data_IF_877386979644
#
_entry.id   IF_877386979644
#
_cell.length_a   1.000
_cell.length_b   1.000
_cell.length_c   1.000
_cell.angle_alpha   90.00
_cell.angle_beta   90.00
_cell.angle_gamma   90.00
#
_symmetry.space_group_name_H-M   'P 1'
#
loop_
_entity.id
_entity.type
_entity.pdbx_description
1 polymer ?
#
# COMPACT_ATOMS: atom_id res chain seq x y z
N UNK A 1 -14.14 -23.55 8.23
CA UNK A 1 -13.97 -22.38 8.54
C UNK A 1 -12.47 -22.10 8.12
N UNK A 2 -11.27 -22.54 8.45
CA UNK A 2 -9.93 -22.58 7.71
C UNK A 2 -9.89 -22.40 6.29
N UNK A 3 -10.82 -22.91 4.80
CA UNK A 3 -10.82 -22.30 4.05
C UNK A 3 -11.43 -21.34 3.42
N UNK A 4 -12.27 -20.08 4.17
CA UNK A 4 -12.83 -18.72 3.73
C UNK A 4 -11.93 -17.95 4.39
N UNK A 5 -10.99 -18.38 5.43
CA UNK A 5 -9.42 -17.16 5.51
C UNK A 5 -9.11 -17.36 4.84
N UNK A 6 -8.10 -18.56 4.36
CA UNK A 6 -7.30 -18.59 3.26
C UNK A 6 -7.73 -17.96 2.25
N UNK A 7 -8.87 -17.63 1.22
CA UNK A 7 -9.33 -17.01 0.15
C UNK A 7 -8.98 -15.97 0.53
N UNK A 8 -9.18 -15.35 1.57
CA UNK A 8 -9.52 -13.90 2.28
C UNK A 8 -7.84 -13.56 2.46
N UNK A 9 -7.24 -14.02 2.83
CA UNK A 9 -5.90 -13.48 2.99
C UNK A 9 -4.60 -13.47 1.53
N UNK A 10 -5.24 -14.26 0.55
CA UNK A 10 -4.31 -14.70 -0.46
C UNK A 10 -4.31 -13.77 -1.13
N UNK A 11 -5.64 -12.88 -1.69
CA UNK A 11 -5.39 -11.42 -2.36
C UNK A 11 -4.34 -10.19 -1.38
N UNK A 12 -5.05 -10.39 -0.23
CA UNK A 12 -3.55 -9.51 0.78
C UNK A 12 -2.16 -9.70 0.84
N UNK A 13 -1.98 -11.03 0.66
CA UNK A 13 -0.30 -11.38 0.82
C UNK A 13 0.22 -11.25 -1.01
N UNK A 14 -0.72 -10.94 -1.79
CA UNK A 14 -0.14 -10.65 -3.31
C UNK A 14 0.22 -9.55 -3.20
N UNK A 15 -0.38 -8.48 -2.98
CA UNK A 15 -0.44 -7.22 -2.80
C UNK A 15 1.08 -6.60 -2.06
N UNK A 16 1.26 -7.67 -0.42
CA UNK A 16 1.63 -7.02 -0.10
C UNK A 16 2.86 -7.66 -0.32
N UNK A 17 3.27 -8.80 -1.45
CA UNK A 17 4.67 -9.12 -2.05
C UNK A 17 4.85 -8.34 -3.41
N UNK A 18 3.97 -7.29 -3.60
CA UNK A 18 3.69 -6.63 -4.70
C UNK A 18 4.84 -5.26 -4.00
N UNK A 19 4.53 -4.80 -3.02
CA UNK A 19 4.76 -3.87 -2.28
C UNK A 19 6.03 -3.84 -1.86
N UNK A 20 6.57 -5.06 -1.40
CA UNK A 20 7.70 -5.35 -1.12
C UNK A 20 8.99 -5.30 -2.41
N UNK A 21 8.64 -5.58 -3.53
CA UNK A 21 9.43 -5.59 -5.15
C UNK A 21 9.33 -4.09 -5.01
N UNK A 22 8.39 -3.45 -4.82
CA UNK A 22 8.81 -1.69 -5.27
C UNK A 22 9.46 -1.04 -4.15
N UNK A 23 9.61 -1.18 -2.66
CA UNK A 23 10.35 -1.07 -2.01
C UNK A 23 11.88 -1.15 -2.36
N UNK A 24 11.98 -2.38 -2.88
CA UNK A 24 13.14 -3.12 -3.10
C UNK A 24 13.86 -2.24 -4.11
N UNK A 25 12.90 -1.64 -5.51
CA UNK A 25 13.26 -1.15 -6.54
C UNK A 25 13.78 0.47 -6.22
N UNK A 26 13.05 0.74 -5.46
CA UNK A 26 13.10 2.50 -4.98
C UNK A 26 14.58 2.69 -3.94
N UNK A 27 15.14 3.91 -4.32
CA UNK A 27 16.20 4.30 -3.52
C UNK A 27 15.22 5.08 -2.21
N UNK A 28 16.48 4.31 -1.21
CA UNK A 28 15.82 4.69 0.28
C UNK A 28 14.77 5.85 0.60
N UNK A 29 15.83 6.89 0.37
CA UNK A 29 15.38 8.30 0.35
C UNK A 29 13.93 8.58 -0.70
N UNK A 30 13.75 8.34 -1.39
CA UNK A 30 12.59 8.17 -1.94
C UNK A 30 11.22 8.45 -1.32
N UNK A 31 10.74 9.44 -1.42
CA UNK A 31 9.27 9.90 -0.70
C UNK A 31 8.10 9.27 -1.04
N UNK A 32 8.03 8.44 -2.27
CA UNK A 32 7.22 6.84 -2.62
C UNK A 32 7.59 5.79 -1.70
N UNK A 33 9.10 5.82 -1.85
CA UNK A 33 9.71 4.21 -0.76
C UNK A 33 8.91 4.50 0.50
N UNK A 34 9.43 5.52 1.32
CA UNK A 34 8.67 6.37 2.56
C UNK A 34 7.59 5.70 2.62
N UNK A 35 6.55 6.15 2.28
CA UNK A 35 5.38 6.08 2.03
C UNK A 35 4.72 5.16 1.80
N UNK A 36 5.15 4.14 0.98
CA UNK A 36 4.99 2.57 0.54
C UNK A 36 5.63 1.49 1.81
N UNK A 37 6.68 1.98 2.35
CA UNK A 37 6.72 1.11 3.95
C UNK A 37 5.74 1.38 4.89
N UNK A 38 5.04 2.65 5.03
CA UNK A 38 4.53 2.98 5.92
C UNK A 38 3.14 1.74 5.54
N UNK A 39 2.71 2.31 4.25
CA UNK A 39 1.22 1.23 3.66
C UNK A 39 1.33 -0.16 4.23
N UNK A 40 3.18 -0.67 3.36
CA UNK A 40 3.32 -1.64 3.88
C UNK A 40 3.38 -2.68 5.38
N UNK A 41 3.53 -1.79 6.02
CA UNK A 41 3.03 -1.96 7.74
C UNK A 41 1.83 -2.36 7.72
N UNK A 42 1.00 -1.01 7.37
CA UNK A 42 -0.51 -1.32 7.23
C UNK A 42 -1.46 -2.76 6.75
N UNK A 43 -0.67 -2.93 5.63
CA UNK A 43 -1.36 -4.19 5.04
C UNK A 43 -1.37 -5.08 5.54
N UNK A 44 0.34 -5.46 6.05
CA UNK A 44 1.05 -6.49 6.70
C UNK A 44 -0.11 -6.66 7.98
N UNK A 45 -0.36 -5.68 8.93
CA UNK A 45 -1.07 -5.89 9.64
C UNK A 45 -2.60 -6.46 9.54
N UNK A 46 -2.92 -6.01 8.49
CA UNK A 46 -4.54 -6.40 7.97
C UNK A 46 -4.22 -7.44 7.80
N UNK A 47 -3.22 -8.28 7.08
CA UNK A 47 -3.06 -10.14 7.08
C UNK A 47 -3.21 -10.25 7.85
N UNK A 48 -2.23 -10.24 9.02
CA UNK A 48 -2.06 -10.84 10.47
C UNK A 48 -3.52 -10.58 11.23
N UNK A 49 -4.55 -9.88 10.98
CA UNK A 49 -5.55 -9.41 12.06
C UNK A 49 -6.70 -10.32 11.03
N UNK A 50 -6.32 -10.74 9.57
CA UNK A 50 -7.40 -11.62 8.99
C UNK A 50 -7.24 -12.89 9.44
N UNK A 51 -6.26 -13.19 9.47
CA UNK A 51 -5.62 -14.87 10.14
C UNK A 51 -5.91 -14.98 11.58
N UNK A 52 -5.68 -13.95 12.69
CA UNK A 52 -6.26 -14.40 13.83
C UNK A 52 -8.16 -13.68 14.20
N UNK A 53 -8.80 -13.92 13.18
CA UNK A 53 -10.32 -13.65 13.36
C UNK A 53 -10.55 -12.58 13.79
N UNK A 54 -9.63 -11.11 13.84
CA UNK A 54 -10.19 -9.90 14.60
C UNK A 54 -11.34 -8.86 13.72
N UNK A 55 -11.57 -9.10 12.65
CA UNK A 55 -12.10 -8.59 11.83
C UNK A 55 -13.92 -9.02 11.97
N UNK A 56 -14.95 -8.09 12.42
CA UNK A 56 -15.90 -8.51 12.08
C UNK A 56 -16.89 -9.11 10.78
N UNK A 57 -16.12 -8.30 9.91
CA UNK A 57 -16.26 -8.97 8.12
C UNK A 57 -14.64 -9.18 7.68
N UNK A 58 -13.92 -10.44 8.29
CA UNK A 58 -12.44 -10.71 7.57
C UNK A 58 -12.86 -10.07 5.65
N UNK A 59 -13.86 -10.88 4.77
CA UNK A 59 -14.17 -11.10 3.43
C UNK A 59 -13.67 -9.20 2.89
N UNK A 60 -14.91 -8.24 3.43
CA UNK A 60 -15.11 -7.31 3.48
C UNK A 60 -13.80 -6.07 3.83
N UNK A 61 -13.29 -6.39 4.97
CA UNK A 61 -11.83 -5.97 5.08
C UNK A 61 -11.02 -6.25 4.18
N UNK A 62 -10.14 -7.59 4.16
CA UNK A 62 -9.27 -8.20 2.98
C UNK A 62 -9.86 -7.14 1.53
N UNK A 63 -11.15 -6.99 1.11
CA UNK A 63 -11.26 -6.36 -0.03
C UNK A 63 -10.84 -5.05 0.04
N UNK A 64 -11.06 -4.25 1.13
CA UNK A 64 -11.26 -2.99 1.15
C UNK A 64 -9.36 -2.70 1.13
N UNK A 65 -8.62 -3.49 1.64
CA UNK A 65 -7.23 -3.63 1.75
C UNK A 65 -6.83 -3.42 0.46
N UNK A 66 -6.77 -4.83 -0.58
CA UNK A 66 -6.61 -5.02 -1.34
C UNK A 66 -6.77 -3.97 -2.61
N UNK A 67 -8.31 -3.59 -2.68
CA UNK A 67 -8.53 -2.18 -3.84
C UNK A 67 -7.95 -0.93 -3.53
N UNK A 68 -7.81 -0.99 -2.13
CA UNK A 68 -6.81 0.64 -2.07
C UNK A 68 -5.47 0.09 -2.44
N UNK A 69 -4.67 -0.91 -1.80
CA UNK A 69 -3.20 -1.25 -2.42
C UNK A 69 -3.48 -1.56 -3.77
N UNK A 70 -4.00 -1.99 -4.55
CA UNK A 70 -4.01 -1.89 -6.19
C UNK A 70 -4.06 -0.45 -6.96
N UNK A 71 -5.22 0.16 -6.10
CA UNK A 71 -4.89 1.83 -6.88
C UNK A 71 -3.64 2.44 -6.62
N UNK A 72 -3.35 2.11 -5.52
CA UNK A 72 -2.20 2.81 -5.16
C UNK A 72 -0.75 2.89 -6.05
N UNK A 73 -0.61 0.80 -6.17
CA UNK A 73 0.01 0.55 -7.01
C UNK A 73 -0.03 0.92 -8.15
N UNK A 74 -1.06 1.28 -9.11
CA UNK A 74 -1.36 1.53 -10.31
C UNK A 74 -1.30 2.76 -10.91
N UNK A 75 -0.92 3.80 -9.34
CA UNK A 75 -0.79 4.77 -9.54
C UNK A 75 0.39 4.96 -9.75
N UNK A 76 1.48 4.03 -9.13
CA UNK A 76 2.97 4.19 -9.03
C UNK A 76 3.58 4.32 -10.47
N UNK A 77 2.52 2.60 -10.90
CA UNK A 77 2.83 1.95 -12.19
C UNK A 77 2.53 3.18 -13.66
N UNK A 78 1.55 4.24 -13.30
CA UNK A 78 0.98 5.20 -14.47
C UNK A 78 2.26 6.56 -14.20
N UNK A 79 2.41 6.66 -13.01
CA UNK A 79 3.72 7.79 -12.49
C UNK A 79 5.26 7.52 -13.76
N UNK A 80 5.88 5.94 -13.46
CA UNK A 80 6.68 5.01 -13.59
C UNK A 80 6.90 5.07 -15.13
N UNK A 81 5.56 4.91 -16.02
CA UNK A 81 5.42 4.96 -17.16
C UNK A 81 5.30 5.94 -17.55
N UNK A 82 6.03 7.06 -17.33
CA UNK A 82 5.51 8.47 -17.84
C UNK A 82 4.70 9.79 -17.63
N UNK A 83 3.54 8.55 -17.17
CA UNK A 83 1.82 9.11 -17.24
C UNK A 83 1.67 10.09 -16.49
N UNK A 84 0.09 10.56 -16.51
CA UNK A 84 -0.27 11.65 -15.46
C UNK A 84 -1.22 10.69 -14.44
N UNK A 85 -0.79 10.88 -12.94
CA UNK A 85 -1.59 9.77 -12.33
C UNK A 85 -2.77 10.37 -11.70
N UNK A 86 -3.38 9.39 -10.96
CA UNK A 86 -4.79 10.56 -10.61
C UNK A 86 -4.74 11.82 -9.59
N UNK A 87 -5.44 12.53 -9.44
CA UNK A 87 -5.29 13.74 -8.64
C UNK A 87 -4.77 13.48 -7.25
N UNK A 88 -5.71 12.77 -6.38
CA UNK A 88 -5.53 12.54 -5.54
C UNK A 88 -4.42 12.41 -4.74
N UNK A 89 -3.30 11.72 -5.95
CA UNK A 89 -2.02 10.91 -5.69
C UNK A 89 -1.00 11.78 -5.98
N UNK A 90 -1.49 13.25 -6.97
CA UNK A 90 -0.15 13.75 -7.11
C UNK A 90 0.11 14.53 -6.41
N UNK A 91 -0.06 15.18 -5.17
CA UNK A 91 1.31 15.93 -4.48
C UNK A 91 1.64 14.58 -3.55
N UNK A 92 1.61 13.41 -3.61
CA UNK A 92 2.81 12.54 -3.34
C UNK A 92 3.71 12.23 -3.67
N UNK A 93 3.52 11.95 -5.59
CA UNK A 93 4.79 11.73 -6.47
C UNK A 93 5.27 13.62 -6.85
N UNK A 94 4.90 14.37 -6.51
CA UNK A 94 5.38 15.87 -6.52
C UNK A 94 6.22 16.01 -5.52
N UNK A 95 6.40 15.58 -4.12
CA UNK A 95 7.07 15.57 -3.16
C UNK A 95 8.45 14.73 -3.26
N UNK A 96 8.22 13.70 -3.89
CA UNK A 96 8.81 12.41 -4.20
C UNK A 96 10.43 12.70 -3.92
N UNK A 97 10.66 13.90 -4.40
CA UNK A 97 11.93 13.67 -4.58
C UNK A 97 12.78 15.45 -3.37
N UNK A 98 11.47 15.57 -2.76
CA UNK A 98 11.46 17.27 -1.71
C UNK A 98 12.64 16.37 -0.66
N UNK A 99 14.13 16.93 -0.20
CA UNK A 99 14.65 17.10 0.71
C UNK A 99 14.19 16.93 2.06
N UNK A 100 13.13 17.60 2.03
CA UNK A 100 12.49 17.47 3.41
C UNK A 100 11.57 16.22 3.74
N UNK A 101 11.34 15.01 2.72
CA UNK A 101 10.88 14.19 3.42
C UNK A 101 10.92 13.25 4.62
N UNK A 102 10.79 13.92 5.80
CA UNK A 102 10.64 12.74 6.67
C UNK A 102 9.47 12.34 6.92
N UNK A 103 9.64 11.32 7.18
CA UNK A 103 8.90 10.39 7.68
C UNK A 103 7.29 10.34 8.04
N UNK A 104 7.55 11.00 9.04
CA UNK A 104 6.29 11.98 9.89
C UNK A 104 5.34 12.62 9.86
N UNK A 105 5.83 13.84 8.17
CA UNK A 105 4.87 14.43 7.94
C UNK A 105 3.56 13.98 6.42
N UNK A 106 3.65 12.96 6.29
CA UNK A 106 3.07 12.02 5.30
C UNK A 106 1.65 11.67 6.12
N UNK A 107 1.29 11.33 7.53
CA UNK A 107 0.06 10.87 8.09
C UNK A 107 -0.96 11.74 8.13
N UNK A 108 -0.66 12.93 7.52
CA UNK A 108 -2.14 14.00 7.50
C UNK A 108 -2.26 14.64 6.43
N UNK A 109 -2.71 14.21 4.80
CA UNK A 109 -3.33 14.31 3.87
C UNK A 109 -4.60 13.34 3.77
N UNK A 110 -6.08 13.57 4.73
CA UNK A 110 -7.01 13.51 4.23
C UNK A 110 -8.08 14.32 3.78
#
# INVERSE_FOLDING_TARGET
>A
MAQSEHLTTAPVGTVVSRMRMLDAALPERDGIAVFNRVYLTVTEEVERRLDTGRFTDPGAAATLDVRFAERYLAAVDTEAAGRRPPACWRPLFQFRRHPGVRPLQFALAS
#
